data_IF_779363675472
#
_entry.id   IF_779363675472
#
_cell.length_a   1.000
_cell.length_b   1.000
_cell.length_c   1.000
_cell.angle_alpha   90.00
_cell.angle_beta   90.00
_cell.angle_gamma   90.00
#
_symmetry.space_group_name_H-M   'P 1'
#
loop_
_entity.id
_entity.type
_entity.pdbx_description
1 polymer ?
#
# COMPACT_ATOMS: atom_id res chain seq x y z
N UNK A 1 -11.68 5.21 -25.54
CA UNK A 1 -11.75 3.75 -24.24
C UNK A 1 -11.19 2.92 -25.78
N UNK A 2 -10.02 1.90 -25.55
CA UNK A 2 -9.85 1.20 -26.17
C UNK A 2 -11.19 0.42 -27.10
N UNK A 3 -12.02 -0.52 -26.35
CA UNK A 3 -13.39 -1.20 -27.04
C UNK A 3 -13.94 -0.70 -27.70
N UNK A 4 -14.19 1.03 -27.86
CA UNK A 4 -14.66 1.82 -29.50
C UNK A 4 -13.57 1.59 -30.51
N UNK A 5 -12.39 1.68 -30.18
CA UNK A 5 -11.50 1.86 -31.40
C UNK A 5 -11.30 0.44 -31.90
N UNK A 6 -11.02 -0.62 -31.21
CA UNK A 6 -11.31 -1.78 -31.75
C UNK A 6 -12.32 -2.95 -32.21
N UNK A 7 -13.37 -1.54 -31.75
CA UNK A 7 -14.75 -2.63 -32.42
C UNK A 7 -15.53 -4.01 -31.37
N UNK A 8 -14.61 -4.06 -30.16
CA UNK A 8 -15.43 -5.10 -29.08
C UNK A 8 -16.58 -3.98 -29.29
N UNK A 9 -17.68 -5.47 -29.25
CA UNK A 9 -19.01 -5.19 -28.14
C UNK A 9 -19.24 -5.08 -26.87
N UNK A 10 -19.60 -3.91 -26.69
CA UNK A 10 -20.01 -3.63 -25.29
C UNK A 10 -21.05 -3.93 -25.22
N UNK A 11 -22.04 -4.57 -24.04
CA UNK A 11 -23.21 -5.12 -23.52
C UNK A 11 -23.21 -4.25 -22.11
N UNK A 12 -24.19 -3.20 -21.43
CA UNK A 12 -23.97 -2.88 -20.57
C UNK A 12 -25.48 -2.65 -19.47
N UNK A 13 -25.53 -3.20 -18.67
CA UNK A 13 -26.31 -2.79 -17.63
C UNK A 13 -25.96 -1.93 -16.58
N UNK A 14 -26.92 -1.21 -16.21
CA UNK A 14 -26.37 -0.31 -15.03
C UNK A 14 -28.15 0.06 -14.33
N UNK A 15 -29.14 -1.17 -14.40
CA UNK A 15 -30.22 -0.71 -13.35
C UNK A 15 -30.36 -2.12 -12.95
N UNK A 16 -29.91 -3.29 -13.43
CA UNK A 16 -31.01 -4.46 -13.00
C UNK A 16 -29.76 -4.76 -11.63
N UNK A 17 -29.76 -5.77 -10.57
CA UNK A 17 -29.83 -5.64 -9.37
C UNK A 17 -29.24 -6.97 -9.45
N UNK A 18 -29.72 -7.83 -9.86
CA UNK A 18 -29.24 -9.08 -10.42
C UNK A 18 -29.24 -9.55 -11.88
N UNK A 19 -28.28 -9.11 -12.33
CA UNK A 19 -28.44 -9.39 -14.12
C UNK A 19 -27.80 -11.15 -14.27
N UNK A 20 -28.38 -11.05 -15.44
CA UNK A 20 -27.68 -12.51 -16.04
C UNK A 20 -26.53 -12.20 -16.71
N UNK A 21 -25.47 -12.17 -17.28
CA UNK A 21 -24.72 -12.00 -18.05
C UNK A 21 -24.96 -12.91 -19.60
N UNK A 22 -24.77 -12.26 -20.64
CA UNK A 22 -24.97 -12.33 -22.02
C UNK A 22 -24.08 -14.24 -22.44
N UNK A 23 -24.90 -15.05 -22.65
CA UNK A 23 -23.76 -16.25 -22.31
C UNK A 23 -22.61 -15.62 -23.84
N UNK A 24 -22.67 -15.11 -24.99
CA UNK A 24 -21.65 -15.02 -25.53
C UNK A 24 -20.57 -13.95 -25.12
N UNK A 25 -20.38 -13.49 -24.04
CA UNK A 25 -19.52 -13.12 -23.45
C UNK A 25 -18.06 -13.15 -23.05
N UNK A 26 -17.34 -13.31 -24.22
CA UNK A 26 -15.85 -14.07 -23.32
C UNK A 26 -15.02 -13.09 -22.19
N UNK A 27 -16.07 -12.29 -21.52
CA UNK A 27 -15.08 -11.40 -19.92
C UNK A 27 -16.61 -10.85 -19.99
N UNK A 28 -16.71 -10.51 -17.97
CA UNK A 28 -17.91 -9.48 -17.86
C UNK A 28 -16.74 -8.78 -17.07
N UNK A 29 -17.66 -7.27 -16.84
CA UNK A 29 -16.49 -6.45 -15.78
C UNK A 29 -17.69 -5.94 -15.00
N UNK A 30 -17.41 -6.12 -13.88
CA UNK A 30 -18.83 -5.70 -12.85
C UNK A 30 -18.22 -4.63 -12.12
N UNK A 31 -18.40 -3.36 -12.11
CA UNK A 31 -18.46 -1.91 -11.71
C UNK A 31 -18.99 -2.31 -9.99
N UNK A 32 -18.03 -1.96 -8.91
CA UNK A 32 -19.00 -1.51 -7.53
C UNK A 32 -18.30 -0.37 -6.60
N UNK A 33 -18.91 0.15 -6.51
CA UNK A 33 -17.83 1.56 -5.55
C UNK A 33 -18.54 1.38 -3.86
N UNK A 34 -17.45 2.23 -3.11
CA UNK A 34 -18.11 2.55 -1.99
C UNK A 34 -18.08 3.68 -1.06
N UNK A 35 -18.96 4.62 -1.37
CA UNK A 35 -18.73 6.40 -0.63
C UNK A 35 -18.57 6.33 0.42
N UNK A 36 -17.53 7.69 0.50
CA UNK A 36 -17.76 8.07 2.19
C UNK A 36 -17.42 9.96 1.49
N UNK A 37 -17.72 10.71 2.60
CA UNK A 37 -17.71 11.97 2.36
C UNK A 37 -17.49 12.43 3.85
N UNK A 38 -17.08 13.54 3.92
CA UNK A 38 -16.87 14.38 5.25
C UNK A 38 -17.57 14.39 6.43
N UNK A 39 -17.93 14.44 7.57
CA UNK A 39 -18.49 14.95 8.61
C UNK A 39 -19.45 13.24 8.53
N UNK A 40 -19.45 12.34 7.92
CA UNK A 40 -20.00 10.66 8.25
C UNK A 40 -18.88 9.29 7.94
N UNK A 41 -18.96 8.26 8.94
CA UNK A 41 -18.33 7.64 8.79
C UNK A 41 -19.18 6.34 8.54
N UNK A 42 -18.30 5.53 7.50
CA UNK A 42 -19.38 4.09 7.27
C UNK A 42 -19.44 3.49 8.10
N UNK A 43 -20.95 3.29 8.25
CA UNK A 43 -21.60 2.32 9.04
C UNK A 43 -21.16 0.47 9.43
N UNK A 44 -20.51 0.36 7.93
CA UNK A 44 -20.19 -0.90 7.56
C UNK A 44 -19.09 -0.58 6.51
N UNK A 45 -17.63 -1.84 6.55
CA UNK A 45 -17.27 -2.24 5.48
C UNK A 45 -17.46 -3.56 4.56
N UNK A 46 -18.33 -3.91 4.96
CA UNK A 46 -19.68 -4.92 3.77
C UNK A 46 -20.26 -4.47 2.78
N UNK A 47 -20.78 -4.67 1.86
CA UNK A 47 -21.37 -4.51 0.94
C UNK A 47 -22.72 -5.39 0.56
N UNK A 48 -23.75 -6.43 0.84
CA UNK A 48 -24.49 -7.11 0.64
C UNK A 48 -24.99 -7.20 -0.83
N UNK A 49 -25.33 -6.00 -1.10
CA UNK A 49 -25.79 -5.75 -2.29
C UNK A 49 -24.76 -5.58 -3.84
N UNK A 50 -23.60 -4.95 -3.43
CA UNK A 50 -22.64 -5.16 -4.23
C UNK A 50 -22.04 -6.45 -4.22
N UNK A 51 -22.09 -6.94 -3.16
CA UNK A 51 -21.81 -8.90 -3.61
C UNK A 51 -22.83 -9.82 -3.89
N UNK A 52 -24.27 -9.58 -3.97
CA UNK A 52 -25.24 -9.94 -4.55
C UNK A 52 -24.69 -9.94 -6.31
N UNK A 53 -25.11 -8.71 -6.49
CA UNK A 53 -24.43 -8.36 -8.00
C UNK A 53 -23.13 -9.13 -8.65
N UNK A 54 -22.12 -8.94 -7.76
CA UNK A 54 -20.90 -9.58 -8.25
C UNK A 54 -21.22 -11.44 -8.33
N UNK A 55 -22.07 -11.86 -7.64
CA UNK A 55 -22.19 -13.04 -7.46
C UNK A 55 -23.16 -13.26 -8.59
N UNK A 56 -24.13 -13.08 -8.62
CA UNK A 56 -24.94 -12.82 -9.78
C UNK A 56 -24.05 -13.08 -11.24
N UNK A 57 -23.49 -12.12 -11.65
CA UNK A 57 -23.00 -12.13 -13.20
C UNK A 57 -21.65 -13.22 -12.55
N UNK A 58 -20.97 -13.69 -11.83
CA UNK A 58 -19.94 -14.54 -11.96
C UNK A 58 -20.92 -16.09 -12.03
N UNK A 59 -22.13 -16.26 -11.72
CA UNK A 59 -22.67 -17.41 -11.76
C UNK A 59 -22.94 -17.62 -12.83
N UNK A 60 -23.14 -16.69 -14.06
CA UNK A 60 -23.60 -16.72 -15.44
C UNK A 60 -22.30 -16.29 -16.12
N UNK A 61 -21.23 -16.02 -15.75
CA UNK A 61 -19.74 -15.46 -16.56
C UNK A 61 -18.54 -16.30 -16.03
N UNK A 62 -18.12 -17.05 -17.03
CA UNK A 62 -17.28 -17.95 -16.05
C UNK A 62 -15.71 -17.25 -16.08
N UNK A 63 -15.52 -15.87 -16.78
CA UNK A 63 -14.98 -14.91 -16.60
C UNK A 63 -15.25 -13.43 -16.25
N UNK A 64 -15.40 -13.71 -15.04
CA UNK A 64 -15.74 -11.84 -14.59
C UNK A 64 -14.41 -11.65 -13.81
N UNK A 65 -14.18 -10.23 -13.93
CA UNK A 65 -13.29 -9.27 -13.65
C UNK A 65 -14.18 -7.95 -12.81
N UNK A 66 -13.97 -7.53 -11.49
CA UNK A 66 -14.07 -6.49 -10.87
C UNK A 66 -13.40 -5.20 -10.58
N UNK A 67 -13.62 -4.39 -10.77
CA UNK A 67 -13.45 -3.01 -10.79
C UNK A 67 -13.97 -2.05 -9.48
N UNK A 68 -13.39 -1.55 -8.75
CA UNK A 68 -14.10 -0.70 -7.63
C UNK A 68 -13.47 0.74 -7.31
N UNK A 69 -14.12 1.51 -7.42
CA UNK A 69 -14.22 2.87 -7.38
C UNK A 69 -14.78 3.48 -5.75
N UNK A 70 -13.59 3.07 -5.00
CA UNK A 70 -14.02 3.23 -3.30
C UNK A 70 -13.10 4.28 -2.25
N UNK A 71 -13.85 5.00 -1.27
CA UNK A 71 -13.72 5.95 -0.52
C UNK A 71 -12.88 4.79 0.85
N UNK A 72 -12.03 4.37 0.52
CA UNK A 72 -11.35 3.62 1.68
C UNK A 72 -11.45 1.78 1.23
N UNK A 73 -11.39 1.18 2.43
CA UNK A 73 -11.53 -0.56 2.30
C UNK A 73 -13.10 -0.70 2.52
N UNK A 74 -12.87 -1.84 1.36
CA UNK A 74 -13.68 -2.42 1.50
C UNK A 74 -13.91 -4.31 1.78
N UNK A 75 -14.50 -4.94 2.89
CA UNK A 75 -14.49 -6.40 2.48
C UNK A 75 -14.79 -7.06 1.61
N UNK A 76 -14.15 -8.17 0.78
CA UNK A 76 -14.21 -8.58 -0.55
C UNK A 76 -14.67 -9.99 -0.40
N UNK A 77 -14.98 -10.71 0.98
CA UNK A 77 -14.96 -12.21 1.22
C UNK A 77 -16.12 -12.83 0.85
N UNK A 78 -17.10 -11.66 0.50
CA UNK A 78 -18.52 -12.25 -0.43
C UNK A 78 -18.41 -12.60 -1.59
N UNK A 79 -17.26 -12.68 -1.93
CA UNK A 79 -17.29 -13.07 -3.65
C UNK A 79 -15.77 -13.40 -4.37
N UNK A 80 -14.75 -13.11 -3.37
CA UNK A 80 -13.52 -13.09 -3.98
C UNK A 80 -12.93 -14.80 -3.91
N UNK A 81 -13.56 -15.82 -3.53
CA UNK A 81 -13.22 -17.07 -3.96
C UNK A 81 -14.02 -17.86 -4.97
N UNK A 82 -15.24 -17.06 -5.44
CA UNK A 82 -15.82 -17.53 -6.28
C UNK A 82 -15.12 -17.64 -8.06
N UNK A 83 -15.14 -19.05 -8.10
CA UNK A 83 -14.46 -19.43 -9.41
C UNK A 83 -14.63 -19.00 -10.19
N UNK A 84 -15.53 -18.34 -10.87
CA UNK A 84 -15.46 -16.98 -11.76
C UNK A 84 -15.18 -15.87 -12.03
N UNK A 85 -14.46 -15.52 -10.61
CA UNK A 85 -14.25 -13.96 -10.69
C UNK A 85 -12.29 -14.19 -10.63
N UNK A 86 -12.17 -13.40 -11.67
CA UNK A 86 -10.82 -13.80 -11.97
C UNK A 86 -9.54 -12.97 -11.78
N UNK A 87 -10.42 -11.38 -11.58
CA UNK A 87 -9.54 -10.48 -11.67
C UNK A 87 -10.81 -9.41 -10.51
N UNK A 88 -9.46 -8.71 -8.92
CA UNK A 88 -10.25 -7.58 -9.03
C UNK A 88 -9.30 -6.57 -9.05
N UNK A 89 -9.59 -5.29 -9.33
CA UNK A 89 -8.78 -4.14 -9.33
C UNK A 89 -9.81 -2.88 -8.73
N UNK A 90 -8.60 -2.42 -7.84
CA UNK A 90 -8.63 -1.22 -6.47
C UNK A 90 -8.76 0.21 -7.81
N UNK A 91 -9.66 0.64 -8.23
CA UNK A 91 -8.99 1.45 -8.75
C UNK A 91 -9.65 3.00 -8.23
N UNK A 92 -9.85 2.66 -7.05
CA UNK A 92 -10.01 4.09 -6.23
C UNK A 92 -10.69 5.29 -6.18
N UNK A 93 -10.29 6.82 -6.54
CA UNK A 93 -11.36 7.70 -7.06
C UNK A 93 -10.76 8.51 -8.23
N UNK A 94 -10.85 8.00 -9.25
CA UNK A 94 -9.99 8.41 -10.72
C UNK A 94 -10.21 9.49 -10.89
N UNK A 95 -11.11 10.54 -10.80
CA UNK A 95 -11.67 11.99 -10.91
C UNK A 95 -12.47 11.54 -12.00
N UNK A 96 -12.58 12.82 -12.30
CA UNK A 96 -13.68 13.45 -13.77
C UNK A 96 -13.54 12.37 -15.23
N UNK A 97 -12.48 11.82 -15.49
CA UNK A 97 -11.83 10.92 -16.33
C UNK A 97 -12.83 9.34 -16.14
N UNK A 98 -13.27 9.47 -15.36
CA UNK A 98 -14.43 8.49 -14.78
C UNK A 98 -15.66 7.91 -15.29
N UNK A 99 -16.00 9.69 -15.69
CA UNK A 99 -17.79 9.48 -15.75
C UNK A 99 -18.31 10.98 -14.51
N UNK A 100 -19.56 11.56 -15.22
CA UNK A 100 -20.13 12.13 -14.11
C UNK A 100 -20.74 11.82 -12.75
N UNK A 101 -20.81 12.52 -11.82
CA UNK A 101 -21.11 11.81 -10.71
C UNK A 101 -22.26 13.00 -9.71
N UNK A 102 -22.87 12.32 -8.75
CA UNK A 102 -24.31 13.20 -8.36
C UNK A 102 -23.63 13.54 -6.60
N UNK A 103 -23.96 14.43 -5.86
CA UNK A 103 -23.90 14.92 -4.50
C UNK A 103 -24.97 14.46 -3.74
N UNK A 104 -25.04 14.48 -2.53
CA UNK A 104 -25.65 14.78 -1.26
C UNK A 104 -25.24 13.95 -0.17
N UNK A 105 -25.12 14.77 1.34
CA UNK A 105 -25.50 14.50 2.66
C UNK A 105 -25.21 15.41 3.61
N UNK A 106 -25.44 15.40 4.54
CA UNK A 106 -25.67 16.15 6.01
C UNK A 106 -25.37 15.50 7.27
N UNK A 107 -24.81 16.25 8.46
CA UNK A 107 -24.01 16.34 9.60
C UNK A 107 -24.75 15.93 10.55
N UNK A 108 -24.01 15.12 11.30
CA UNK A 108 -23.94 14.69 13.05
C UNK A 108 -22.76 14.57 14.05
N UNK A 109 -22.95 15.04 15.28
CA UNK A 109 -22.01 14.96 16.27
C UNK A 109 -21.21 13.75 16.38
N UNK A 110 -20.34 13.63 17.55
CA UNK A 110 -18.59 12.55 17.71
C UNK A 110 -19.36 12.41 19.44
N UNK A 111 -18.84 11.43 19.48
CA UNK A 111 -18.35 11.04 20.78
C UNK A 111 -16.83 11.42 21.42
N UNK A 112 -16.37 10.94 22.70
CA UNK A 112 -14.99 10.85 22.97
C UNK A 112 -14.42 9.62 22.13
N UNK A 113 -13.30 9.61 21.37
CA UNK A 113 -12.06 8.89 21.10
C UNK A 113 -11.02 8.97 21.93
N UNK A 114 -10.19 8.20 22.90
CA UNK A 114 -9.30 7.72 23.15
C UNK A 114 -8.34 6.69 22.48
N UNK A 115 -6.93 7.36 21.96
CA UNK A 115 -5.90 6.94 20.96
C UNK A 115 -4.90 5.85 22.28
N UNK A 116 -5.71 4.55 22.81
CA UNK A 116 -4.90 3.68 23.20
C UNK A 116 -4.19 3.25 22.94
N UNK A 117 -4.32 3.02 21.41
CA UNK A 117 -3.29 2.04 20.51
C UNK A 117 -2.15 2.81 20.37
N UNK A 118 -2.02 4.03 20.44
CA UNK A 118 -0.78 4.46 19.95
C UNK A 118 -0.28 4.24 18.55
N UNK A 119 0.86 3.36 18.13
CA UNK A 119 1.70 4.08 17.06
C UNK A 119 1.27 3.11 15.98
N UNK A 120 0.74 2.01 17.03
CA UNK A 120 -0.10 0.75 16.40
C UNK A 120 -1.57 1.16 15.27
N UNK A 121 -1.41 1.02 14.17
CA UNK A 121 -2.64 1.30 13.16
C UNK A 121 -2.17 0.72 12.22
N UNK A 122 -3.18 0.19 11.44
CA UNK A 122 -3.16 -0.19 10.08
C UNK A 122 -2.08 -1.51 10.23
N UNK A 123 -0.95 -1.67 9.25
CA UNK A 123 -0.05 -2.67 9.15
C UNK A 123 0.80 -3.15 10.39
N UNK A 124 1.14 -1.96 10.99
CA UNK A 124 1.48 -2.21 12.71
C UNK A 124 0.72 -2.87 13.52
N UNK A 125 -0.19 -2.64 13.79
CA UNK A 125 -1.43 -3.30 14.40
C UNK A 125 -1.66 -5.08 14.11
N UNK A 126 -1.87 -5.01 12.52
CA UNK A 126 -1.79 -6.30 11.90
C UNK A 126 -0.69 -7.16 12.43
N UNK A 127 0.67 -6.89 12.46
CA UNK A 127 1.93 -7.08 12.10
C UNK A 127 1.50 -7.61 14.59
N UNK A 128 1.65 -6.55 15.38
CA UNK A 128 1.35 -6.75 16.75
C UNK A 128 0.81 -7.81 17.11
N UNK A 129 -0.53 -7.91 16.34
CA UNK A 129 -1.76 -8.30 16.51
C UNK A 129 -1.47 -9.95 16.03
N UNK A 130 -0.56 -10.26 15.15
CA UNK A 130 -0.42 -11.69 14.12
C UNK A 130 -1.64 -11.66 13.52
N UNK A 131 -2.32 -10.20 13.09
CA UNK A 131 -3.22 -10.80 11.85
C UNK A 131 -2.62 -10.67 10.81
N UNK A 132 -3.20 -12.25 9.72
CA UNK A 132 -3.02 -11.83 8.12
C UNK A 132 -3.87 -11.16 7.57
N UNK A 133 -3.90 -9.96 6.60
CA UNK A 133 -4.39 -9.48 6.37
C UNK A 133 -4.97 -10.37 4.77
N UNK A 134 -5.85 -9.97 3.85
CA UNK A 134 -5.53 -10.81 2.86
C UNK A 134 -5.15 -9.62 1.84
N UNK A 135 -4.86 -8.75 1.74
CA UNK A 135 -3.81 -8.04 1.02
C UNK A 135 -3.10 -7.17 2.19
N UNK A 136 -1.81 -6.73 1.87
CA UNK A 136 -1.10 -6.60 3.03
C UNK A 136 -0.86 -4.84 2.51
N UNK A 137 -0.75 -4.27 3.54
CA UNK A 137 0.40 -2.85 3.10
C UNK A 137 1.28 -3.09 2.14
N UNK A 138 1.24 -1.96 1.14
CA UNK A 138 1.92 -1.87 -0.09
C UNK A 138 1.68 -3.03 -0.80
N UNK A 139 1.28 -3.91 -0.76
CA UNK A 139 0.77 -5.07 -1.57
C UNK A 139 0.34 -4.75 -2.82
N UNK A 140 0.52 -5.25 -4.50
CA UNK A 140 0.31 -4.82 -5.55
C UNK A 140 1.21 -6.25 -6.07
N UNK A 141 -0.10 -7.14 -7.61
CA UNK A 141 0.25 -7.84 -8.52
C UNK A 141 0.46 -6.69 -9.72
N UNK A 142 1.73 -7.47 -10.58
CA UNK A 142 1.83 -7.22 -11.79
C UNK A 142 1.65 -7.97 -12.57
N UNK A 143 2.02 -7.85 -13.83
CA UNK A 143 1.83 -8.43 -15.27
C UNK A 143 2.88 -9.00 -15.28
N UNK A 144 3.96 -8.70 -14.18
CA UNK A 144 5.16 -9.93 -14.57
C UNK A 144 5.64 -9.64 -12.66
N UNK A 145 7.26 -10.36 -13.20
CA UNK A 145 8.00 -10.68 -11.47
C UNK A 145 9.00 -10.34 -11.50
N UNK A 146 9.26 -9.96 -10.34
CA UNK A 146 10.35 -9.50 -10.01
C UNK A 146 11.28 -10.02 -9.14
N UNK A 147 12.80 -9.98 -8.83
CA UNK A 147 13.34 -10.59 -7.80
C UNK A 147 14.45 -9.32 -7.26
N UNK A 148 14.65 -9.58 -6.08
CA UNK A 148 15.69 -8.68 -5.37
C UNK A 148 17.06 -9.40 -4.63
N UNK A 149 17.82 -8.81 -5.13
CA UNK A 149 19.20 -9.15 -4.51
C UNK A 149 20.27 -8.39 -4.14
N UNK A 150 21.29 -8.58 -3.64
CA UNK A 150 22.59 -7.63 -3.09
C UNK A 150 21.79 -6.37 -2.31
N UNK A 151 21.16 -6.63 -0.58
CA UNK A 151 21.63 -5.89 0.09
C UNK A 151 22.31 -5.39 0.53
N UNK A 152 22.64 -3.98 0.65
CA UNK A 152 24.17 -3.35 1.44
C UNK A 152 23.34 -2.38 2.34
N UNK A 153 24.04 -2.04 3.63
CA UNK A 153 23.31 -1.18 4.65
C UNK A 153 24.87 -0.55 4.97
N UNK A 154 24.89 0.85 4.83
CA UNK A 154 26.22 1.62 5.39
C UNK A 154 25.87 2.88 6.06
N UNK A 155 26.66 3.34 6.90
CA UNK A 155 26.59 4.69 7.31
C UNK A 155 27.02 5.48 6.71
N UNK A 156 26.56 6.25 6.48
CA UNK A 156 27.26 7.40 5.98
C UNK A 156 28.35 8.44 6.42
N UNK A 157 29.21 8.37 5.04
CA UNK A 157 30.85 9.01 6.36
C UNK A 157 30.48 10.28 6.80
N UNK A 158 30.78 10.45 7.99
CA UNK A 158 30.95 11.80 8.63
C UNK A 158 29.62 12.47 9.12
N UNK A 159 29.23 11.19 9.06
CA UNK A 159 27.41 11.66 9.32
C UNK A 159 27.06 11.55 11.04
N UNK A 160 26.37 13.08 11.81
CA UNK A 160 26.28 12.98 12.97
C UNK A 160 25.60 12.13 13.19
N UNK A 161 26.27 11.13 14.52
CA UNK A 161 25.14 10.00 14.96
C UNK A 161 25.09 10.25 16.37
N UNK A 162 25.49 11.39 17.27
CA UNK A 162 25.15 12.25 18.28
C UNK A 162 23.62 11.93 18.81
N UNK A 163 22.95 10.96 20.07
CA UNK A 163 21.79 10.77 20.29
C UNK A 163 20.75 11.99 20.11
N UNK A 164 20.98 13.10 20.31
CA UNK A 164 20.41 13.96 20.24
C UNK A 164 20.87 15.11 18.97
N UNK A 165 19.51 15.95 18.28
CA UNK A 165 19.88 16.82 17.43
C UNK A 165 20.24 18.10 18.00
N UNK A 166 21.10 18.79 17.18
CA UNK A 166 21.47 20.35 17.99
C UNK A 166 21.59 21.59 16.59
N UNK A 167 20.61 21.04 15.60
CA UNK A 167 20.51 21.75 14.73
C UNK A 167 19.72 23.07 15.00
N UNK A 168 19.73 23.98 14.06
CA UNK A 168 18.70 25.20 14.47
C UNK A 168 17.37 24.61 14.31
N UNK A 169 16.09 25.39 14.83
CA UNK A 169 14.46 24.55 14.35
C UNK A 169 14.47 25.41 13.40
N UNK A 170 13.89 24.63 12.30
CA UNK A 170 13.26 25.13 10.56
C UNK A 170 12.03 24.21 10.50
N UNK A 171 11.21 25.12 9.08
CA UNK A 171 10.30 24.19 9.13
C UNK A 171 10.35 23.05 9.11
N UNK A 172 9.39 21.63 9.76
CA UNK A 172 9.66 20.77 9.98
C UNK A 172 10.34 19.90 11.42
N UNK A 173 11.20 20.83 11.88
CA UNK A 173 11.86 20.38 12.77
C UNK A 173 13.26 20.92 12.92
N UNK A 174 14.20 20.58 14.02
CA UNK A 174 15.77 20.65 13.97
C UNK A 174 15.91 20.33 12.56
N UNK A 175 17.80 21.14 12.02
CA UNK A 175 17.99 21.42 10.48
C UNK A 175 18.37 19.74 10.66
N UNK A 176 19.65 19.36 11.49
CA UNK A 176 19.69 18.13 11.31
C UNK A 176 19.21 16.72 12.09
N UNK A 177 17.71 16.79 11.77
CA UNK A 177 16.55 16.03 11.81
C UNK A 177 16.80 15.66 9.88
N UNK A 178 17.02 15.78 9.42
CA UNK A 178 16.90 15.67 7.75
C UNK A 178 18.38 15.27 7.10
N UNK A 179 19.55 15.49 8.51
CA UNK A 179 20.69 14.57 7.41
C UNK A 179 20.86 13.34 7.18
N UNK A 180 21.53 12.79 5.98
CA UNK A 180 21.70 11.05 5.77
C UNK A 180 22.36 10.55 7.06
N UNK A 181 22.22 9.72 7.21
CA UNK A 181 22.68 8.74 8.42
C UNK A 181 23.15 7.33 7.51
N UNK A 182 22.25 6.90 7.35
CA UNK A 182 22.60 5.61 6.33
C UNK A 182 22.16 5.94 4.62
N UNK A 183 22.63 4.76 4.48
CA UNK A 183 22.25 4.75 2.51
C UNK A 183 22.12 2.75 2.73
N UNK A 184 21.17 2.77 2.10
CA UNK A 184 20.79 1.29 2.07
C UNK A 184 20.74 1.36 0.39
N UNK A 185 21.17 -0.02 -0.30
CA UNK A 185 20.88 -0.15 -1.70
C UNK A 185 20.99 -1.89 -1.98
N UNK A 186 20.25 -1.65 -3.11
CA UNK A 186 19.82 -3.32 -3.20
C UNK A 186 19.43 -3.07 -4.71
N UNK A 187 19.46 -4.36 -5.28
CA UNK A 187 19.15 -4.50 -6.99
C UNK A 187 17.47 -4.98 -6.81
N UNK A 188 16.82 -4.50 -8.14
CA UNK A 188 15.56 -4.97 -8.53
C UNK A 188 15.73 -5.16 -10.07
N UNK A 189 15.34 -6.45 -10.24
CA UNK A 189 15.27 -7.32 -11.51
C UNK A 189 13.99 -7.50 -11.94
N UNK A 190 13.55 -7.24 -13.45
CA UNK A 190 12.15 -8.23 -13.62
C UNK A 190 12.59 -9.10 -14.37
N UNK A 191 11.78 -10.76 -13.68
CA UNK A 191 12.29 -11.87 -14.14
C UNK A 191 11.04 -12.98 -14.63
N UNK A 192 10.18 -11.98 -15.03
CA UNK A 192 8.96 -12.74 -15.89
C UNK A 192 8.82 -12.12 -17.43
N UNK A 193 8.22 -12.20 -18.18
CA UNK A 193 7.90 -12.02 -19.93
C UNK A 193 7.63 -10.77 -20.31
N UNK A 194 7.45 -10.02 -19.44
CA UNK A 194 6.78 -8.46 -19.76
C UNK A 194 7.28 -7.51 -19.50
N UNK A 195 7.80 -6.47 -19.72
CA UNK A 195 7.61 -4.75 -19.10
C UNK A 195 6.99 -4.43 -17.83
N UNK A 196 7.22 -3.99 -16.71
CA UNK A 196 6.49 -3.81 -15.86
C UNK A 196 7.35 -2.41 -15.00
N UNK A 197 6.29 -1.75 -13.86
CA UNK A 197 6.90 -1.27 -12.84
C UNK A 197 6.61 -2.19 -11.71
N UNK A 198 7.56 -1.69 -10.66
CA UNK A 198 8.01 -2.37 -9.42
C UNK A 198 7.86 -1.30 -8.62
N UNK A 199 7.42 -1.36 -7.45
CA UNK A 199 7.58 -0.09 -6.26
C UNK A 199 8.49 -1.39 -5.03
N UNK A 200 9.61 -0.88 -4.93
CA UNK A 200 10.30 -1.34 -4.01
C UNK A 200 9.99 -1.01 -2.82
N UNK A 201 10.34 -1.48 -1.92
CA UNK A 201 10.04 -0.72 0.05
C UNK A 201 10.83 -1.51 0.58
N UNK A 202 11.18 -0.22 1.19
CA UNK A 202 12.64 -0.61 3.06
C UNK A 202 11.53 -0.06 3.81
N UNK A 203 11.65 -1.43 5.01
CA UNK A 203 11.48 -1.27 6.60
C UNK A 203 12.72 -1.58 7.17
N UNK A 204 12.26 -0.69 8.52
CA UNK A 204 12.99 -0.42 9.36
C UNK A 204 13.07 -0.71 10.92
N UNK A 205 13.24 -2.11 11.66
CA UNK A 205 13.14 -1.93 13.06
C UNK A 205 13.98 -1.00 13.71
N UNK A 206 13.46 -0.19 14.53
CA UNK A 206 14.79 0.40 15.23
C UNK A 206 14.44 0.04 16.97
N UNK A 207 15.47 0.15 17.44
CA UNK A 207 15.33 -0.19 19.15
C UNK A 207 14.61 -0.04 19.32
N UNK A 208 13.53 -0.85 20.20
CA UNK A 208 12.36 -0.36 20.87
C UNK A 208 10.88 0.34 20.51
N UNK A 209 11.31 0.20 19.33
CA UNK A 209 9.88 0.35 18.29
C UNK A 209 8.84 -0.42 17.45
N UNK A 210 7.94 -0.52 16.93
CA UNK A 210 7.37 -1.57 15.91
C UNK A 210 8.18 -2.05 15.22
N UNK A 211 8.05 -3.54 15.26
CA UNK A 211 8.67 -4.67 14.24
C UNK A 211 9.49 -3.50 13.15
N UNK A 212 8.04 -3.78 12.10
CA UNK A 212 8.70 -2.92 11.21
C UNK A 212 7.52 -1.57 10.40
N UNK A 213 9.10 -0.98 10.08
CA UNK A 213 8.38 0.87 9.77
C UNK A 213 8.27 1.10 8.39
N UNK A 214 8.31 1.39 7.35
CA UNK A 214 8.28 2.04 6.12
C UNK A 214 9.31 3.28 5.99
N UNK A 215 10.05 3.23 5.41
CA UNK A 215 11.02 4.14 5.41
C UNK A 215 11.45 4.50 4.22
N UNK A 216 11.70 3.60 3.11
CA UNK A 216 11.30 4.67 1.91
C UNK A 216 10.99 3.42 0.72
N UNK A 217 10.58 3.93 -0.66
CA UNK A 217 9.92 3.27 -1.71
C UNK A 217 10.50 4.07 -2.89
N UNK A 218 10.80 3.22 -3.70
CA UNK A 218 10.94 3.85 -5.34
C UNK A 218 10.05 2.94 -6.05
N UNK A 219 10.10 3.92 -7.23
CA UNK A 219 8.95 3.03 -8.34
C UNK A 219 9.88 3.03 -9.57
N UNK A 220 10.32 1.50 -9.90
CA UNK A 220 11.34 1.65 -11.30
C UNK A 220 10.43 0.58 -12.48
N UNK A 221 10.99 0.88 -13.44
CA UNK A 221 10.16 0.55 -14.68
C UNK A 221 11.47 0.10 -15.03
N UNK A 222 10.83 -1.59 -16.12
CA UNK A 222 12.05 -2.40 -16.17
C UNK A 222 11.66 -3.10 -17.29
N UNK A 223 12.41 -3.03 -18.39
CA UNK A 223 12.14 -4.32 -19.35
C UNK A 223 12.37 -6.37 -18.98
N UNK A 224 11.97 -6.66 -19.42
CA UNK A 224 12.03 -8.09 -19.21
C UNK A 224 13.65 -8.70 -18.88
N UNK A 225 13.87 -9.21 -18.15
CA UNK A 225 15.18 -9.43 -17.81
C UNK A 225 16.33 -8.08 -17.07
N UNK A 226 15.80 -6.99 -17.68
CA UNK A 226 16.86 -5.61 -17.58
C UNK A 226 16.72 -5.59 -15.32
N UNK A 227 18.03 -5.22 -14.87
CA UNK A 227 18.11 -5.15 -13.40
C UNK A 227 18.58 -3.35 -13.19
N UNK A 228 17.96 -3.10 -12.34
CA UNK A 228 18.76 -1.54 -12.01
C UNK A 228 18.88 -2.10 -10.45
N UNK A 229 19.73 -1.01 -9.83
CA UNK A 229 20.59 -0.67 -8.64
C UNK A 229 19.12 0.23 -8.03
N UNK A 230 18.70 0.34 -6.48
CA UNK A 230 17.94 1.30 -5.99
C UNK A 230 19.02 2.10 -4.86
N UNK A 231 19.17 3.36 -4.69
CA UNK A 231 19.62 3.68 -3.68
C UNK A 231 18.55 4.36 -2.78
N UNK A 232 18.68 3.82 -1.47
CA UNK A 232 17.57 4.75 -0.55
C UNK A 232 18.20 5.38 0.39
N UNK A 233 18.25 6.80 0.60
CA UNK A 233 18.93 6.92 2.10
C UNK A 233 18.05 7.49 2.92
N UNK A 234 18.53 7.23 4.70
CA UNK A 234 17.61 7.15 5.46
C UNK A 234 18.34 8.58 6.18
N UNK A 235 17.39 9.35 6.71
CA UNK A 235 18.11 10.39 7.64
C UNK A 235 17.87 10.34 9.28
N UNK A 236 18.85 10.99 9.80
CA UNK A 236 18.40 10.95 11.24
C UNK A 236 17.20 10.87 11.46
N UNK A 237 15.92 11.36 11.53
CA UNK A 237 14.63 11.23 11.73
C UNK A 237 14.30 9.90 11.36
N UNK A 238 14.36 9.28 10.43
CA UNK A 238 14.12 7.70 10.09
C UNK A 238 14.18 6.99 10.79
N UNK A 239 15.28 7.21 11.39
CA UNK A 239 15.97 6.15 12.41
C UNK A 239 15.65 6.29 14.00
N UNK A 240 15.17 7.37 14.27
CA UNK A 240 15.00 8.00 15.72
C UNK A 240 13.77 7.63 16.08
N UNK A 241 12.96 8.38 17.85
CA UNK A 241 12.13 7.75 17.96
C UNK A 241 11.56 8.86 18.71
N UNK A 242 10.64 9.02 19.12
CA UNK A 242 10.39 10.50 19.96
C UNK A 242 10.70 10.23 21.89
N UNK A 243 11.11 11.12 22.53
CA UNK A 243 11.66 10.95 23.59
C UNK A 243 10.66 11.63 24.52
N UNK A 244 9.52 11.20 25.23
CA UNK A 244 8.80 12.25 26.12
C UNK A 244 9.19 12.62 27.36
N UNK A 245 10.71 12.35 27.88
CA UNK A 245 10.78 13.02 28.54
C UNK A 245 11.82 14.08 28.30
N UNK A 246 12.98 13.97 27.25
CA UNK A 246 13.74 14.86 26.99
C UNK A 246 13.00 16.09 26.33
N UNK A 247 11.57 15.39 25.45
CA UNK A 247 10.97 16.16 24.15
C UNK A 247 11.71 16.53 22.94
N UNK A 248 12.47 15.12 22.86
CA UNK A 248 13.29 15.82 21.30
C UNK A 248 13.01 14.03 20.56
N UNK A 249 13.65 13.94 19.28
CA UNK A 249 13.92 13.02 18.45
C UNK A 249 15.13 12.38 19.00
N UNK A 250 15.38 11.21 19.52
CA UNK A 250 16.77 10.62 20.09
C UNK A 250 16.97 9.30 18.98
N UNK A 251 18.28 9.22 18.24
CA UNK A 251 18.53 8.73 17.78
C UNK A 251 19.45 7.66 18.81
N UNK A 252 18.53 6.17 18.52
CA UNK A 252 19.01 5.06 19.43
C UNK A 252 20.12 4.51 18.97
N UNK A 253 21.18 4.60 19.97
CA UNK A 253 22.25 3.18 19.85
C UNK A 253 22.10 1.94 20.01
N UNK A 254 21.91 1.03 18.93
CA UNK A 254 21.66 -0.66 19.06
C UNK A 254 21.72 -1.18 17.42
N UNK A 255 20.98 -2.03 17.76
CA UNK A 255 21.00 -3.03 16.54
C UNK A 255 19.62 -2.22 15.61
N UNK A 256 19.69 -2.00 14.58
CA UNK A 256 18.57 -1.95 13.45
C UNK A 256 18.73 -3.07 12.41
N UNK A 257 17.47 -3.87 12.50
CA UNK A 257 16.81 -4.07 11.02
C UNK A 257 16.42 -3.90 10.00
N UNK A 258 16.57 -4.18 8.55
CA UNK A 258 16.35 -3.60 7.40
C UNK A 258 15.59 -4.58 6.53
N UNK A 259 14.65 -4.61 6.13
CA UNK A 259 14.10 -5.64 5.36
C UNK A 259 13.45 -4.87 3.83
N UNK A 260 13.37 -5.25 2.51
CA UNK A 260 13.44 -4.89 1.57
C UNK A 260 12.58 -6.02 0.49
N UNK A 261 11.62 -5.61 0.15
CA UNK A 261 10.86 -5.85 -1.08
C UNK A 261 9.34 -5.24 -1.57
N UNK A 262 8.89 -6.20 -1.97
CA UNK A 262 7.59 -5.26 -2.65
C UNK A 262 6.35 -5.39 -1.96
N UNK A 263 6.16 -5.70 -0.30
CA UNK A 263 5.24 -5.27 0.53
C UNK A 263 5.32 -5.50 1.93
N UNK A 264 4.77 -4.96 2.88
CA UNK A 264 4.72 -5.19 4.11
C UNK A 264 5.28 -6.66 4.77
N UNK A 265 5.23 -8.14 3.82
CA UNK A 265 4.74 -8.95 4.16
C UNK A 265 5.90 -9.78 3.06
N UNK A 266 6.14 -9.49 2.03
CA UNK A 266 7.35 -9.76 0.89
C UNK A 266 8.24 -9.42 1.04
N UNK A 267 9.59 -9.38 1.83
CA UNK A 267 10.69 -9.01 2.75
C UNK A 267 11.36 -9.75 2.07
N UNK A 268 12.00 -10.14 0.81
CA UNK A 268 12.85 -10.99 0.68
C UNK A 268 14.54 -11.14 1.32
N UNK A 269 14.66 -9.65 1.27
CA UNK A 269 16.16 -9.27 1.46
C UNK A 269 15.98 -8.94 3.11
N UNK A 270 17.18 -9.16 4.35
CA UNK A 270 17.25 -8.29 5.25
C UNK A 270 18.14 -8.41 5.75
N UNK A 271 19.13 -7.30 6.33
CA UNK A 271 20.09 -6.97 6.99
C UNK A 271 20.06 -6.47 8.74
N UNK A 272 21.25 -6.19 9.61
CA UNK A 272 21.53 -5.33 10.36
C UNK A 272 22.20 -4.53 10.52
N UNK A 273 22.43 -3.81 10.99
CA UNK A 273 23.23 -2.55 11.08
C UNK A 273 23.05 -1.77 12.71
N UNK A 274 24.31 -2.00 13.10
CA UNK A 274 24.32 -1.37 14.39
C UNK A 274 25.58 0.39 14.47
N UNK A 275 24.16 0.72 14.74
CA UNK A 275 24.70 1.85 15.56
C UNK A 275 25.75 1.94 16.59
N UNK A 276 26.81 2.05 16.69
CA UNK A 276 27.45 2.21 18.09
C UNK A 276 27.17 3.91 18.63
N UNK A 277 27.12 3.75 19.87
CA UNK A 277 27.57 5.23 20.65
C UNK A 277 28.71 5.60 21.06
#
# INVERSE_FOLDING_TARGET
>A
MRAAQDGTAMFNDFETANPSADPTSDVCIVFGNTWACEGHDRPTLNDNFTDSLINSVADSCSNTIVVFHNSGVRLVDGFVNHPNVTAIIMAHLPGEQSGPALPEARFKMFPQSDFDEGVYLDYRDFERRNVTPRYEFGFGLSYTTFDFDTLSVAGVAGANTEEWPVGPIISGGQADLWDAVVTVKFRVRNTGSVAGAEVAQLYVEIPGAPKSQLRGFEKVYLLSGEATEVTLTLTRRDLSVWDVHAQKWKLQGGAYKFWVGNSSRKLPLEADWTLSC
#
